data_IF_107520807164
#
_entry.id   IF_107520807164
#
_cell.length_a   1.000
_cell.length_b   1.000
_cell.length_c   1.000
_cell.angle_alpha   90.00
_cell.angle_beta   90.00
_cell.angle_gamma   90.00
#
_symmetry.space_group_name_H-M   'P 1'
#
loop_
_entity.id
_entity.type
_entity.pdbx_description
1 polymer ?
#
# COMPACT_ATOMS: atom_id res chain seq x y z
N UNK A 1 -23.31 -12.53 4.85
CA UNK A 1 -23.51 -12.16 3.17
C UNK A 1 -23.58 -14.09 2.96
N UNK A 2 -24.48 -14.82 2.52
CA UNK A 2 -24.46 -16.26 2.52
C UNK A 2 -23.61 -16.63 1.72
N UNK A 3 -22.24 -17.52 2.33
CA UNK A 3 -21.28 -18.90 1.70
C UNK A 3 -21.70 -18.80 0.74
N UNK A 4 -22.77 -19.54 0.47
CA UNK A 4 -23.26 -19.88 -1.06
C UNK A 4 -22.85 -19.00 -2.01
N UNK A 5 -23.34 -17.63 -2.38
CA UNK A 5 -22.86 -16.39 -3.16
C UNK A 5 -21.56 -16.87 -3.38
N UNK A 6 -20.58 -16.28 -2.59
CA UNK A 6 -19.24 -16.54 -2.77
C UNK A 6 -18.22 -17.72 -4.01
N UNK A 7 -19.50 -18.81 -4.41
CA UNK A 7 -19.05 -19.86 -5.80
C UNK A 7 -19.77 -18.97 -6.58
N UNK A 8 -20.62 -18.33 -6.64
CA UNK A 8 -21.25 -18.35 -8.25
C UNK A 8 -20.19 -17.75 -8.87
N UNK A 9 -20.15 -18.34 -10.50
CA UNK A 9 -19.54 -17.68 -11.32
C UNK A 9 -19.59 -16.62 -11.51
N UNK A 10 -18.39 -15.50 -11.82
CA UNK A 10 -17.65 -14.25 -12.10
C UNK A 10 -17.06 -14.00 -13.66
N UNK A 11 -17.59 -12.86 -13.94
CA UNK A 11 -16.77 -12.33 -15.10
C UNK A 11 -16.45 -10.85 -15.14
N UNK A 12 -15.35 -10.23 -15.38
CA UNK A 12 -15.13 -8.60 -15.23
C UNK A 12 -14.08 -8.49 -16.99
N UNK A 13 -13.84 -7.20 -16.84
CA UNK A 13 -12.49 -6.87 -17.95
C UNK A 13 -11.67 -6.67 -16.63
N UNK A 14 -10.47 -7.38 -16.98
CA UNK A 14 -9.65 -7.56 -15.72
C UNK A 14 -8.29 -6.74 -16.31
N UNK A 15 -8.19 -5.74 -17.25
CA UNK A 15 -7.26 -4.43 -18.21
C UNK A 15 -7.92 -3.19 -17.29
N UNK A 16 -6.56 -2.68 -17.20
CA UNK A 16 -7.06 -1.02 -17.07
C UNK A 16 -8.00 -0.28 -17.82
N UNK A 17 -9.06 0.57 -17.28
CA UNK A 17 -9.81 1.72 -18.20
C UNK A 17 -8.84 1.96 -18.75
N UNK A 18 -9.38 2.52 -20.10
CA UNK A 18 -8.80 3.24 -21.44
C UNK A 18 -8.95 2.87 -22.83
N UNK A 19 -7.72 2.93 -23.35
CA UNK A 19 -7.53 2.21 -24.93
C UNK A 19 -6.32 1.89 -24.75
N UNK A 20 -6.31 0.67 -25.13
CA UNK A 20 -4.94 -0.09 -25.15
C UNK A 20 -4.88 -0.87 -26.25
N UNK A 21 -3.38 -1.75 -26.39
CA UNK A 21 -3.70 -2.57 -27.73
C UNK A 21 -4.51 -3.75 -27.45
N UNK A 22 -3.96 -4.58 -26.36
CA UNK A 22 -4.83 -6.05 -25.64
C UNK A 22 -5.66 -5.20 -24.61
N UNK A 23 -6.95 -6.20 -24.78
CA UNK A 23 -8.04 -5.86 -23.20
C UNK A 23 -8.49 -7.35 -23.13
N UNK A 24 -8.56 -7.96 -21.82
CA UNK A 24 -8.98 -8.80 -21.44
C UNK A 24 -10.63 -9.02 -20.80
N UNK A 25 -10.95 -9.87 -21.01
CA UNK A 25 -12.38 -10.24 -20.02
C UNK A 25 -12.26 -11.68 -19.12
N UNK A 26 -12.47 -11.75 -18.09
CA UNK A 26 -12.12 -12.89 -16.96
C UNK A 26 -12.50 -12.89 -16.74
N UNK A 27 -13.02 -14.83 -16.57
CA UNK A 27 -14.33 -15.00 -16.16
C UNK A 27 -13.58 -16.15 -14.88
N UNK A 28 -14.35 -16.24 -13.39
CA UNK A 28 -13.65 -17.22 -12.95
C UNK A 28 -15.05 -18.10 -11.88
N UNK A 29 -14.94 -19.48 -11.78
CA UNK A 29 -16.00 -20.32 -11.28
C UNK A 29 -15.34 -21.71 -10.76
N UNK A 30 -16.48 -22.32 -10.26
CA UNK A 30 -16.48 -23.85 -10.04
C UNK A 30 -15.92 -24.94 -11.21
N UNK A 31 -16.99 -24.39 -12.24
CA UNK A 31 -16.76 -24.78 -13.69
C UNK A 31 -17.11 -23.79 -14.08
N UNK A 32 -16.38 -23.87 -15.50
CA UNK A 32 -16.75 -23.04 -16.72
C UNK A 32 -16.42 -23.53 -18.12
N UNK A 33 -16.31 -24.88 -17.89
CA UNK A 33 -16.92 -25.71 -19.23
C UNK A 33 -17.96 -25.99 -20.05
N UNK A 34 -19.10 -25.07 -19.05
CA UNK A 34 -20.55 -25.17 -19.83
C UNK A 34 -20.55 -23.60 -20.71
N UNK A 35 -19.60 -22.62 -19.98
CA UNK A 35 -19.51 -21.04 -20.19
C UNK A 35 -18.41 -21.28 -21.85
N UNK A 36 -17.15 -22.26 -21.76
CA UNK A 36 -16.42 -22.91 -22.68
C UNK A 36 -17.24 -23.22 -23.92
N UNK A 37 -17.98 -24.00 -23.58
CA UNK A 37 -18.85 -25.18 -24.82
C UNK A 37 -19.61 -23.12 -25.04
N UNK A 38 -20.90 -23.06 -24.46
CA UNK A 38 -21.45 -22.23 -25.03
C UNK A 38 -20.78 -21.08 -26.24
N UNK A 39 -19.48 -20.61 -25.84
CA UNK A 39 -18.68 -19.28 -26.68
C UNK A 39 -18.07 -20.03 -27.88
N UNK A 40 -17.54 -21.62 -27.37
CA UNK A 40 -16.60 -22.08 -28.87
C UNK A 40 -17.28 -23.11 -29.32
N UNK A 41 -18.58 -23.84 -29.04
CA UNK A 41 -18.75 -24.96 -29.49
C UNK A 41 -18.16 -26.09 -29.13
N UNK A 42 -16.45 -26.07 -28.70
CA UNK A 42 -15.63 -27.19 -28.11
C UNK A 42 -14.61 -26.51 -26.72
N UNK A 43 -14.28 -27.72 -26.10
CA UNK A 43 -13.35 -27.53 -25.45
C UNK A 43 -12.28 -26.94 -25.70
N UNK A 44 -11.50 -26.49 -24.97
CA UNK A 44 -9.96 -25.41 -24.91
C UNK A 44 -8.98 -26.38 -24.08
N UNK A 45 -7.51 -26.57 -24.83
CA UNK A 45 -6.54 -27.12 -24.37
C UNK A 45 -6.18 -26.62 -23.22
N UNK A 46 -6.18 -26.56 -21.77
CA UNK A 46 -5.78 -26.29 -21.01
C UNK A 46 -4.33 -25.80 -21.19
N UNK A 47 -4.04 -24.41 -20.30
CA UNK A 47 -3.14 -23.27 -20.75
C UNK A 47 -2.45 -22.89 -21.96
N UNK A 48 -3.42 -23.44 -22.95
CA UNK A 48 -3.01 -23.60 -24.32
C UNK A 48 -3.30 -21.97 -24.80
N UNK A 49 -3.07 -20.76 -25.36
CA UNK A 49 -3.68 -19.88 -26.10
C UNK A 49 -3.94 -20.24 -27.78
N UNK A 50 -5.10 -19.92 -27.81
CA UNK A 50 -6.10 -20.27 -29.00
C UNK A 50 -6.48 -19.08 -29.52
N UNK A 51 -6.14 -19.34 -30.62
CA UNK A 51 -6.42 -17.61 -31.88
C UNK A 51 -8.37 -18.02 -31.92
N UNK A 52 -8.79 -17.66 -31.60
CA UNK A 52 -10.41 -17.96 -32.25
C UNK A 52 -11.45 -16.45 -32.43
N UNK A 53 -12.12 -17.00 -33.15
CA UNK A 53 -13.36 -15.38 -33.55
C UNK A 53 -13.70 -15.53 -32.28
N UNK A 54 -14.52 -14.71 -31.52
CA UNK A 54 -15.00 -13.70 -30.65
C UNK A 54 -16.69 -13.34 -31.67
N UNK A 55 -17.41 -14.04 -31.29
CA UNK A 55 -18.93 -14.22 -32.12
C UNK A 55 -20.28 -13.51 -31.16
N UNK A 56 -20.69 -12.90 -31.54
CA UNK A 56 -22.00 -12.31 -30.81
C UNK A 56 -23.22 -13.40 -31.17
N UNK A 57 -24.07 -12.86 -29.96
CA UNK A 57 -25.22 -14.52 -30.12
C UNK A 57 -26.03 -14.74 -31.44
N UNK A 58 -26.01 -13.66 -32.29
CA UNK A 58 -26.07 -13.83 -33.80
C UNK A 58 -25.50 -14.32 -34.88
N UNK A 59 -24.25 -14.87 -34.33
CA UNK A 59 -22.80 -15.60 -35.07
C UNK A 59 -22.46 -13.87 -35.47
N UNK A 60 -22.23 -12.73 -35.48
CA UNK A 60 -21.50 -12.21 -36.09
C UNK A 60 -20.37 -11.95 -35.38
N UNK A 61 -19.15 -11.57 -36.19
CA UNK A 61 -17.95 -11.37 -35.01
C UNK A 61 -17.48 -10.11 -34.87
N UNK A 62 -17.64 -9.98 -32.88
CA UNK A 62 -16.79 -9.17 -32.65
C UNK A 62 -15.57 -9.02 -32.31
N UNK A 63 -14.67 -9.63 -32.44
CA UNK A 63 -13.81 -9.74 -32.48
C UNK A 63 -12.80 -11.19 -32.66
N UNK A 64 -11.19 -10.89 -32.89
CA UNK A 64 -10.54 -12.31 -32.99
C UNK A 64 -9.36 -11.97 -32.17
N UNK A 65 -9.08 -12.88 -31.19
CA UNK A 65 -8.54 -13.07 -29.73
C UNK A 65 -7.95 -14.35 -29.78
N UNK A 66 -7.17 -14.38 -28.26
CA UNK A 66 -6.51 -15.64 -27.79
C UNK A 66 -7.57 -16.15 -26.52
N UNK A 67 -8.35 -16.89 -26.26
CA UNK A 67 -9.04 -17.89 -25.04
C UNK A 67 -7.95 -18.75 -24.28
N UNK A 68 -7.61 -18.42 -23.13
CA UNK A 68 -6.91 -19.33 -22.55
C UNK A 68 -7.90 -19.93 -21.16
N UNK A 69 -7.45 -21.12 -21.21
CA UNK A 69 -8.43 -21.72 -19.72
C UNK A 69 -7.64 -22.40 -18.77
N UNK A 70 -7.63 -22.20 -18.08
CA UNK A 70 -6.81 -22.17 -16.78
C UNK A 70 -7.52 -23.37 -15.81
N UNK A 71 -7.66 -24.63 -15.90
CA UNK A 71 -8.17 -25.51 -14.87
C UNK A 71 -8.10 -25.49 -13.30
N UNK A 72 -9.41 -25.41 -12.84
CA UNK A 72 -8.51 -25.73 -11.10
C UNK A 72 -7.84 -26.94 -10.96
N UNK A 73 -6.80 -26.67 -9.94
CA UNK A 73 -6.83 -25.55 -9.06
C UNK A 73 -6.03 -25.08 -9.59
N UNK A 74 -5.18 -24.80 -11.19
CA UNK A 74 -4.27 -23.95 -10.77
C UNK A 74 -4.33 -23.00 -12.15
N UNK A 75 -4.81 -22.17 -11.45
CA UNK A 75 -5.20 -20.75 -11.80
C UNK A 75 -5.10 -19.70 -10.42
N UNK A 76 -5.48 -18.50 -11.15
CA UNK A 76 -5.32 -17.48 -10.21
C UNK A 76 -6.16 -17.42 -8.76
N UNK A 77 -7.33 -17.79 -8.71
CA UNK A 77 -8.38 -17.78 -7.98
C UNK A 77 -8.78 -19.09 -7.08
N UNK A 78 -7.65 -20.09 -8.14
CA UNK A 78 -8.19 -21.71 -7.54
C UNK A 78 -9.19 -22.59 -8.06
N UNK A 79 -10.06 -21.40 -8.97
CA UNK A 79 -11.44 -22.01 -9.73
C UNK A 79 -10.52 -21.95 -10.84
N UNK A 80 -11.60 -22.37 -11.88
CA UNK A 80 -11.38 -22.54 -13.48
C UNK A 80 -11.51 -21.12 -13.62
N UNK A 81 -10.33 -20.40 -14.51
CA UNK A 81 -10.59 -19.34 -15.07
C UNK A 81 -10.49 -19.43 -16.46
N UNK A 82 -11.00 -18.64 -17.39
CA UNK A 82 -11.17 -18.01 -18.63
C UNK A 82 -10.91 -16.92 -18.96
N UNK A 83 -9.68 -16.56 -19.68
CA UNK A 83 -9.51 -15.13 -20.19
C UNK A 83 -9.76 -15.45 -21.63
N UNK A 84 -10.11 -14.13 -22.24
CA UNK A 84 -10.45 -13.58 -23.58
C UNK A 84 -9.54 -12.37 -23.60
N UNK A 85 -8.64 -12.45 -24.42
CA UNK A 85 -7.59 -11.42 -24.69
C UNK A 85 -7.65 -10.97 -26.25
N UNK A 86 -8.66 -9.77 -26.39
CA UNK A 86 -9.23 -9.16 -27.18
C UNK A 86 -8.42 -7.68 -27.49
N UNK A 87 -8.74 -6.92 -28.74
CA UNK A 87 -8.12 -5.40 -29.18
C UNK A 87 -8.81 -4.69 -27.49
N UNK A 88 -7.96 -3.88 -27.12
CA UNK A 88 -8.12 -3.13 -25.72
C UNK A 88 -9.20 -1.62 -25.88
N UNK A 89 -9.65 -2.00 -27.16
CA UNK A 89 -11.10 -1.32 -27.16
C UNK A 89 -12.28 -0.64 -26.18
N UNK A 90 -12.30 0.34 -25.47
CA UNK A 90 -13.44 0.13 -24.06
C UNK A 90 -15.03 -0.33 -24.20
N UNK A 91 -15.83 -0.19 -25.81
CA UNK A 91 -16.69 -0.89 -26.02
C UNK A 91 -16.41 -1.84 -26.58
N UNK A 92 -15.70 -2.07 -27.03
CA UNK A 92 -15.64 -4.00 -27.90
C UNK A 92 -15.33 -5.23 -26.16
N UNK A 93 -14.81 -4.45 -25.30
CA UNK A 93 -14.62 -4.94 -23.89
C UNK A 93 -16.24 -5.13 -23.19
N UNK A 94 -16.59 -4.39 -23.38
CA UNK A 94 -18.45 -4.22 -22.79
C UNK A 94 -19.07 -4.82 -23.31
N UNK A 95 -18.76 -5.39 -25.14
CA UNK A 95 -19.89 -6.34 -26.36
C UNK A 95 -19.21 -7.40 -25.85
N UNK A 96 -17.82 -7.76 -25.35
CA UNK A 96 -17.16 -8.99 -25.13
C UNK A 96 -17.52 -9.32 -23.66
N UNK A 97 -17.45 -8.70 -22.92
CA UNK A 97 -18.22 -9.25 -21.52
C UNK A 97 -19.92 -9.49 -21.21
N UNK A 98 -20.76 -8.64 -21.85
CA UNK A 98 -22.06 -8.76 -22.38
C UNK A 98 -22.16 -10.19 -23.06
N UNK A 99 -21.26 -10.63 -23.68
CA UNK A 99 -21.57 -11.84 -24.76
C UNK A 99 -21.02 -13.26 -23.41
N UNK A 100 -20.13 -12.78 -22.88
CA UNK A 100 -19.84 -13.73 -21.57
C UNK A 100 -20.64 -13.76 -20.47
N UNK A 101 -21.50 -12.59 -20.37
CA UNK A 101 -22.91 -12.75 -19.54
C UNK A 101 -23.64 -13.23 -19.87
N UNK A 102 -24.13 -13.16 -21.40
CA UNK A 102 -24.92 -14.44 -21.96
C UNK A 102 -25.00 -15.17 -21.95
N UNK A 103 -23.93 -16.04 -22.06
CA UNK A 103 -23.49 -17.16 -22.61
C UNK A 103 -23.51 -18.01 -21.18
N UNK A 104 -23.23 -17.29 -19.77
CA UNK A 104 -23.14 -18.01 -18.43
C UNK A 104 -24.63 -17.91 -17.92
N UNK A 105 -25.07 -17.21 -18.29
CA UNK A 105 -26.55 -17.04 -17.96
C UNK A 105 -26.89 -18.16 -17.14
N UNK A 106 -27.03 -20.03 -17.54
CA UNK A 106 -27.26 -20.91 -17.21
C UNK A 106 -27.03 -21.11 -15.97
N UNK A 107 -25.54 -21.09 -15.73
CA UNK A 107 -24.49 -21.41 -15.32
C UNK A 107 -24.58 -20.79 -13.50
N UNK A 108 -25.43 -19.09 -14.04
CA UNK A 108 -25.57 -18.26 -12.88
C UNK A 108 -24.14 -17.44 -13.18
N UNK A 109 -23.73 -16.55 -13.95
CA UNK A 109 -22.62 -15.99 -14.13
C UNK A 109 -22.89 -14.59 -14.10
N UNK A 110 -22.29 -13.83 -13.05
CA UNK A 110 -22.76 -12.88 -12.90
C UNK A 110 -21.52 -11.78 -12.98
N UNK A 111 -21.67 -10.04 -13.00
CA UNK A 111 -20.97 -9.36 -12.74
C UNK A 111 -19.22 -9.85 -11.62
N UNK A 112 -18.65 -10.04 -11.70
CA UNK A 112 -17.71 -9.37 -10.13
C UNK A 112 -17.83 -8.53 -9.56
N UNK A 113 -17.45 -8.36 -8.20
CA UNK A 113 -17.31 -6.97 -7.16
C UNK A 113 -15.76 -6.68 -7.43
N UNK A 114 -15.11 -5.40 -6.93
CA UNK A 114 -14.24 -4.89 -6.42
C UNK A 114 -13.40 -6.11 -5.90
N UNK A 115 -12.16 -6.27 -6.41
CA UNK A 115 -11.18 -7.06 -5.66
C UNK A 115 -11.64 -8.93 -5.57
N UNK A 116 -13.00 -9.24 -6.06
CA UNK A 116 -13.83 -10.55 -6.29
C UNK A 116 -12.75 -11.69 -6.25
N UNK A 117 -11.69 -11.64 -7.38
CA UNK A 117 -11.03 -12.58 -8.04
C UNK A 117 -9.68 -12.97 -7.31
N UNK A 118 -9.35 -11.88 -6.38
CA UNK A 118 -7.81 -11.80 -5.87
C UNK A 118 -8.75 -12.57 -3.77
N UNK A 119 -9.81 -11.79 -3.57
CA UNK A 119 -10.68 -12.17 -2.75
C UNK A 119 -10.71 -13.90 -2.44
N UNK A 120 -11.10 -14.23 -3.42
CA UNK A 120 -11.02 -16.01 -3.83
C UNK A 120 -9.88 -16.82 -3.89
N UNK A 121 -9.11 -16.17 -4.21
CA UNK A 121 -7.46 -16.30 -4.35
C UNK A 121 -7.36 -16.53 -3.25
N UNK A 122 -7.36 -15.58 -2.45
CA UNK A 122 -7.32 -15.68 -1.06
C UNK A 122 -7.85 -16.84 -0.02
N UNK A 123 -9.24 -16.77 -0.25
CA UNK A 123 -10.50 -18.14 0.04
C UNK A 123 -9.62 -19.06 -0.28
N UNK A 124 -9.65 -19.56 -1.73
CA UNK A 124 -9.29 -20.59 -1.95
C UNK A 124 -7.32 -21.05 -1.48
N UNK A 125 -6.40 -20.27 -0.26
CA UNK A 125 -5.45 -20.74 -0.23
C UNK A 125 -4.14 -20.46 -0.88
N UNK A 126 -4.71 -19.72 -2.41
CA UNK A 126 -3.04 -19.46 -3.06
C UNK A 126 -2.36 -18.71 -3.01
N UNK A 127 -2.65 -17.33 -1.82
CA UNK A 127 -2.47 -16.36 -1.43
C UNK A 127 -2.79 -16.02 0.35
N UNK A 128 -2.13 -15.41 0.85
CA UNK A 128 -2.60 -14.66 1.73
C UNK A 128 -2.91 -13.50 1.95
N UNK A 129 -3.08 -13.13 2.73
CA UNK A 129 -3.92 -11.77 2.75
C UNK A 129 -2.58 -10.27 2.63
N UNK A 130 -1.72 -10.62 3.31
CA UNK A 130 -0.29 -9.63 2.72
C UNK A 130 0.11 -10.09 1.16
N UNK A 131 -0.26 -11.20 1.02
CA UNK A 131 0.23 -11.16 -0.39
C UNK A 131 -1.03 -11.00 -1.59
N UNK A 132 -1.81 -10.59 -0.96
CA UNK A 132 -3.13 -10.31 -2.07
C UNK A 132 -3.25 -8.92 -1.59
N UNK A 133 -3.03 -7.90 -0.65
CA UNK A 133 -2.61 -6.36 -0.59
C UNK A 133 -1.48 -6.29 -1.22
N UNK A 134 -0.40 -6.82 -1.65
CA UNK A 134 0.41 -6.55 -2.26
C UNK A 134 0.47 -6.74 -3.91
N UNK A 135 -0.90 -7.38 -4.70
CA UNK A 135 -1.09 -7.23 -6.19
C UNK A 135 -1.51 -5.75 -6.25
N UNK A 136 -2.09 -5.34 -4.81
CA UNK A 136 -2.89 -3.97 -5.05
C UNK A 136 -1.69 -2.73 -5.15
N UNK A 137 -0.41 -2.98 -4.34
CA UNK A 137 0.31 -2.36 -3.91
C UNK A 137 1.56 -2.23 -4.84
N UNK A 138 1.71 -3.59 -5.70
CA UNK A 138 2.10 -3.46 -7.34
C UNK A 138 1.85 -2.73 -8.16
N UNK A 139 0.53 -2.70 -8.60
CA UNK A 139 -0.06 -2.31 -9.06
C UNK A 139 -0.10 -0.30 -9.14
N UNK A 140 -0.12 -0.24 -8.21
CA UNK A 140 -0.36 1.50 -7.21
C UNK A 140 1.10 1.89 -7.10
N UNK A 141 2.26 1.38 -7.76
CA UNK A 141 3.64 1.86 -7.37
C UNK A 141 4.00 2.91 -8.08
N UNK A 142 4.14 3.67 -7.61
CA UNK A 142 4.79 5.15 -8.23
C UNK A 142 6.48 5.18 -8.15
N UNK A 143 7.03 4.45 -7.90
CA UNK A 143 8.10 4.37 -7.93
C UNK A 143 8.84 3.09 -8.11
N UNK A 144 9.91 2.45 -8.62
CA UNK A 144 10.60 1.54 -8.56
C UNK A 144 11.01 0.26 -7.31
N UNK A 145 11.80 1.48 -6.38
CA UNK A 145 11.77 1.32 -4.85
C UNK A 145 10.17 0.18 -4.42
N UNK A 146 8.96 1.34 -4.42
CA UNK A 146 7.83 0.32 -4.20
C UNK A 146 7.50 -0.85 -4.91
N UNK A 147 7.68 -0.68 -6.40
CA UNK A 147 7.24 -1.80 -7.36
C UNK A 147 7.74 -3.08 -6.75
N UNK A 148 9.79 -2.88 -6.91
CA UNK A 148 10.43 -4.19 -6.38
C UNK A 148 9.72 -4.86 -4.95
N UNK A 149 9.76 -3.54 -4.02
CA UNK A 149 8.99 -4.73 -2.77
C UNK A 149 7.84 -4.61 -3.00
N UNK A 150 6.76 -4.64 -3.48
CA UNK A 150 5.21 -5.19 -3.42
C UNK A 150 5.73 -6.13 -4.19
N UNK A 151 6.35 -6.51 -5.50
CA UNK A 151 6.91 -7.57 -5.90
C UNK A 151 7.59 -8.81 -4.59
N UNK A 152 8.45 -8.28 -4.18
CA UNK A 152 8.73 -9.42 -2.54
C UNK A 152 7.79 -9.49 -2.47
N UNK A 153 6.74 -8.71 -1.88
CA UNK A 153 5.82 -9.18 -0.76
C UNK A 153 4.91 -10.10 -1.28
N UNK A 154 4.59 -9.76 -2.91
CA UNK A 154 3.91 -10.85 -3.44
C UNK A 154 4.59 -12.12 -3.52
N UNK A 155 5.88 -12.03 -3.62
CA UNK A 155 6.78 -13.36 -3.89
C UNK A 155 6.33 -14.24 -2.34
N UNK A 156 5.93 -13.32 -1.11
CA UNK A 156 5.34 -14.19 0.24
C UNK A 156 6.61 -13.93 1.30
N UNK A 157 7.69 -13.20 0.77
CA UNK A 157 9.14 -12.49 1.93
C UNK A 157 8.51 -12.28 3.03
N UNK A 158 7.85 -11.40 2.80
CA UNK A 158 7.24 -10.92 4.39
C UNK A 158 6.43 -12.35 5.12
N UNK A 159 5.38 -12.97 4.39
CA UNK A 159 4.50 -13.78 4.72
C UNK A 159 5.07 -15.08 5.47
N UNK A 160 6.33 -15.35 4.83
CA UNK A 160 7.39 -16.24 4.97
C UNK A 160 7.82 -15.59 6.69
N UNK A 161 8.28 -14.56 6.93
CA UNK A 161 8.38 -13.62 7.92
C UNK A 161 8.27 -13.93 9.35
N UNK A 162 6.57 -13.16 9.04
CA UNK A 162 5.51 -13.70 9.52
C UNK A 162 5.56 -15.09 10.32
N UNK A 163 5.25 -15.86 9.65
CA UNK A 163 5.32 -17.59 9.98
C UNK A 163 5.94 -17.88 10.62
N UNK A 164 7.16 -17.39 10.19
CA UNK A 164 8.46 -17.69 11.23
C UNK A 164 8.58 -17.34 12.75
N UNK A 165 8.43 -16.29 12.62
CA UNK A 165 7.86 -15.25 13.77
C UNK A 165 6.80 -16.06 15.19
N UNK A 166 5.64 -16.05 14.29
CA UNK A 166 4.67 -16.79 14.92
C UNK A 166 4.51 -18.46 15.28
N UNK A 167 5.40 -18.76 14.68
CA UNK A 167 5.59 -20.68 14.93
C UNK A 167 6.74 -20.44 16.34
N UNK A 168 7.64 -19.54 16.12
CA UNK A 168 8.37 -19.08 17.12
C UNK A 168 7.36 -18.98 19.22
N UNK A 169 6.58 -18.36 18.83
CA UNK A 169 5.61 -17.56 19.29
C UNK A 169 4.88 -18.73 19.53
N UNK A 170 4.41 -19.70 18.53
CA UNK A 170 3.41 -20.97 19.20
C UNK A 170 4.20 -21.96 20.20
N UNK A 171 5.46 -22.56 19.48
CA UNK A 171 6.59 -23.20 19.76
C UNK A 171 6.59 -22.69 21.52
N UNK A 172 6.61 -21.37 21.97
CA UNK A 172 6.76 -20.76 23.32
C UNK A 172 5.88 -21.16 24.26
N UNK A 173 4.94 -20.60 23.66
CA UNK A 173 3.29 -20.70 24.53
C UNK A 173 3.46 -22.39 24.40
N UNK A 174 3.23 -23.46 23.57
CA UNK A 174 3.25 -25.25 24.34
C UNK A 174 4.00 -25.06 25.09
N UNK A 175 5.31 -24.74 25.25
CA UNK A 175 6.01 -24.95 26.63
C UNK A 175 5.81 -24.45 27.76
N UNK A 176 5.01 -23.15 27.38
CA UNK A 176 4.34 -22.77 28.58
C UNK A 176 3.33 -23.43 29.29
N UNK A 177 2.23 -23.92 28.65
CA UNK A 177 0.71 -24.75 28.49
C UNK A 177 1.43 -25.93 29.40
N UNK A 178 2.05 -26.67 28.49
CA UNK A 178 2.63 -27.90 29.07
C UNK A 178 3.28 -27.57 30.80
N UNK A 179 3.73 -27.03 31.07
CA UNK A 179 3.95 -26.49 32.52
C UNK A 179 2.77 -26.17 33.41
N UNK A 180 1.86 -26.20 32.52
CA UNK A 180 0.99 -25.61 33.72
C UNK A 180 0.06 -26.90 33.31
N UNK A 181 -0.20 -27.52 32.62
CA UNK A 181 -0.97 -28.82 32.71
C UNK A 181 0.11 -29.78 33.39
N UNK A 182 1.22 -29.92 33.47
CA UNK A 182 1.63 -31.24 34.50
C UNK A 182 2.91 -30.47 35.96
N UNK A 183 2.30 -29.94 36.25
CA UNK A 183 2.68 -29.40 37.70
C UNK A 183 3.25 -29.73 38.87
N UNK A 184 3.15 -31.46 38.50
CA UNK A 184 3.94 -32.07 39.87
C UNK A 184 5.22 -32.86 39.21
N UNK A 185 5.57 -32.71 38.14
CA UNK A 185 7.09 -32.70 37.49
C UNK A 185 7.93 -31.70 38.07
N UNK A 186 8.83 -31.53 39.11
CA UNK A 186 9.95 -31.44 39.20
C UNK A 186 11.27 -30.57 38.51
N UNK A 187 10.55 -30.85 37.10
CA UNK A 187 11.20 -29.93 36.15
C UNK A 187 11.44 -28.28 36.03
N UNK A 188 11.81 -27.68 36.12
CA UNK A 188 11.58 -26.07 35.53
C UNK A 188 11.76 -26.00 33.78
N UNK A 189 10.41 -26.50 33.66
CA UNK A 189 10.53 -26.48 31.93
C UNK A 189 11.07 -25.02 31.47
N UNK A 190 10.69 -24.14 31.83
CA UNK A 190 10.52 -22.56 32.21
C UNK A 190 12.24 -22.76 31.82
N UNK A 191 13.32 -22.85 32.51
CA UNK A 191 14.76 -22.91 32.87
C UNK A 191 15.43 -23.90 31.78
N UNK A 192 15.08 -25.03 31.50
CA UNK A 192 15.59 -25.80 30.98
C UNK A 192 15.22 -25.40 29.65
N UNK A 193 13.94 -24.70 29.45
CA UNK A 193 13.59 -24.89 27.73
C UNK A 193 14.19 -23.22 27.17
N UNK A 194 14.96 -22.46 27.83
CA UNK A 194 15.40 -20.95 28.18
C UNK A 194 14.59 -19.89 27.32
N UNK A 195 13.42 -20.35 28.28
CA UNK A 195 11.79 -19.54 27.81
C UNK A 195 12.24 -17.66 27.61
N UNK A 196 12.77 -17.42 28.56
CA UNK A 196 13.26 -15.74 28.96
C UNK A 196 14.41 -15.50 27.56
N UNK A 197 15.51 -16.47 27.32
CA UNK A 197 16.22 -16.06 25.94
C UNK A 197 15.41 -16.34 24.59
N UNK A 198 14.59 -17.18 24.71
CA UNK A 198 13.64 -17.40 23.25
C UNK A 198 12.63 -16.24 23.54
N UNK A 199 12.07 -15.72 24.29
CA UNK A 199 11.22 -14.37 24.32
C UNK A 199 12.10 -12.80 24.01
N UNK A 200 13.13 -12.97 24.65
CA UNK A 200 13.93 -11.92 24.11
C UNK A 200 14.25 -11.63 22.58
N UNK A 201 14.63 -12.95 22.18
CA UNK A 201 15.01 -13.74 20.70
C UNK A 201 13.89 -12.98 19.62
N UNK A 202 12.48 -13.55 20.33
CA UNK A 202 11.25 -13.14 19.83
C UNK A 202 11.31 -11.75 19.48
N UNK A 203 11.18 -11.17 20.33
CA UNK A 203 10.98 -9.25 20.63
C UNK A 203 11.90 -8.63 19.79
N UNK A 204 13.03 -9.10 19.94
CA UNK A 204 14.16 -8.83 19.38
C UNK A 204 13.80 -8.70 17.32
N UNK A 205 13.61 -10.23 17.22
CA UNK A 205 13.27 -10.07 15.96
C UNK A 205 11.70 -9.82 15.56
N UNK A 206 10.52 -9.19 16.24
CA UNK A 206 9.39 -8.48 15.99
C UNK A 206 9.72 -7.27 15.48
N UNK A 207 10.75 -6.76 16.43
CA UNK A 207 11.66 -5.36 16.32
C UNK A 207 11.57 -4.76 15.38
N UNK A 208 12.76 -5.82 14.93
CA UNK A 208 13.65 -5.34 13.28
C UNK A 208 12.60 -6.20 12.50
N UNK A 209 11.60 -6.91 12.67
CA UNK A 209 10.45 -6.58 11.66
C UNK A 209 9.41 -5.61 11.24
N UNK A 210 9.24 -5.20 12.51
CA UNK A 210 8.43 -4.13 12.73
C UNK A 210 9.44 -2.50 11.84
N UNK A 211 10.49 -2.34 11.94
CA UNK A 211 11.57 -1.31 11.95
C UNK A 211 11.14 -1.37 9.88
N UNK A 212 11.78 -2.71 9.53
CA UNK A 212 11.41 -2.81 7.83
C UNK A 212 10.01 -2.54 7.79
N UNK A 213 9.06 -3.07 8.55
CA UNK A 213 7.67 -2.90 7.80
C UNK A 213 7.49 -1.13 7.93
N UNK A 214 8.09 -0.41 8.60
CA UNK A 214 8.21 1.17 8.86
C UNK A 214 8.38 1.54 7.92
N UNK A 215 9.80 1.28 6.89
CA UNK A 215 10.21 1.28 6.00
C UNK A 215 9.68 1.04 4.80
N UNK A 216 8.88 -0.16 4.35
CA UNK A 216 7.78 -0.71 3.99
C UNK A 216 6.51 0.19 3.62
N UNK A 217 6.16 1.25 4.29
CA UNK A 217 5.21 1.83 4.48
C UNK A 217 4.91 3.26 4.04
N UNK A 218 6.25 3.25 4.45
CA UNK A 218 6.71 5.07 4.00
C UNK A 218 7.31 4.27 1.67
N UNK A 219 7.47 3.00 1.87
CA UNK A 219 7.76 3.46 0.44
C UNK A 219 6.34 3.23 -0.52
N UNK A 220 5.69 3.08 0.24
CA UNK A 220 3.72 2.71 -0.32
C UNK A 220 3.54 4.00 -0.11
N UNK A 221 3.43 4.45 1.16
CA UNK A 221 2.55 5.93 1.31
C UNK A 221 3.04 6.82 0.78
N UNK A 222 4.55 7.20 1.13
CA UNK A 222 5.23 8.46 0.68
C UNK A 222 5.36 8.74 1.75
N UNK A 223 5.55 10.35 1.51
CA UNK A 223 5.51 11.63 2.82
C UNK A 223 4.98 12.59 1.92
N UNK A 224 4.11 13.59 2.74
CA UNK A 224 2.90 14.60 2.17
C UNK A 224 3.90 15.72 2.65
N UNK A 225 4.26 16.53 1.91
CA UNK A 225 5.08 17.73 2.09
C UNK A 225 4.25 19.37 1.47
N UNK A 226 4.05 20.00 2.31
CA UNK A 226 3.24 21.21 2.15
C UNK A 226 4.38 22.16 1.86
N UNK A 227 4.29 22.88 0.82
CA UNK A 227 4.95 23.77 0.50
C UNK A 227 4.65 25.55 0.99
N UNK A 228 5.28 26.10 2.11
CA UNK A 228 4.18 27.95 2.60
C UNK A 228 5.65 28.51 2.29
N UNK A 229 4.71 29.62 2.28
CA UNK A 229 5.44 31.22 2.30
C UNK A 229 4.64 31.89 1.56
N UNK A 230 5.52 32.92 1.49
CA UNK A 230 5.21 34.55 0.94
C UNK A 230 5.47 34.16 -0.67
N UNK A 231 4.55 35.17 -1.43
CA UNK A 231 4.67 35.14 -3.24
C UNK A 231 6.26 35.36 -3.44
N UNK A 232 6.58 34.95 -4.26
CA UNK A 232 7.79 35.19 -5.21
C UNK A 232 9.16 34.77 -4.38
N UNK A 233 8.73 34.12 -3.01
CA UNK A 233 9.90 33.12 -2.13
C UNK A 233 10.60 32.51 -3.22
N UNK A 234 9.77 31.86 -4.48
CA UNK A 234 10.75 30.68 -5.17
C UNK A 234 10.29 28.78 -5.40
N UNK A 235 8.73 29.10 -4.56
CA UNK A 235 8.35 28.11 -3.79
C UNK A 235 7.86 27.10 -5.11
N UNK A 236 7.35 27.58 -6.14
CA UNK A 236 7.61 26.78 -7.75
C UNK A 236 8.84 26.62 -8.24
N UNK A 237 9.31 27.34 -7.97
CA UNK A 237 11.25 27.04 -8.45
C UNK A 237 11.81 25.80 -7.26
N UNK A 238 11.86 25.63 -6.52
CA UNK A 238 11.88 24.72 -5.26
C UNK A 238 11.14 23.75 -6.25
N UNK A 239 9.82 23.75 -6.16
CA UNK A 239 9.47 22.62 -6.56
C UNK A 239 9.85 21.85 -8.08
N UNK A 240 10.41 22.56 -9.02
CA UNK A 240 10.84 22.06 -10.33
C UNK A 240 11.76 21.75 -9.88
N UNK A 241 12.71 22.24 -8.88
CA UNK A 241 14.39 21.67 -9.11
C UNK A 241 14.62 20.27 -8.33
N UNK A 242 13.37 20.20 -7.37
CA UNK A 242 13.30 19.05 -6.40
C UNK A 242 12.79 18.15 -7.77
N UNK A 243 11.79 18.03 -8.30
CA UNK A 243 10.76 17.36 -9.27
C UNK A 243 12.22 16.89 -10.67
N UNK A 244 12.98 18.08 -10.62
CA UNK A 244 14.05 18.06 -12.10
C UNK A 244 15.08 17.00 -11.97
N UNK A 245 15.12 16.14 -10.90
CA UNK A 245 16.34 15.56 -10.72
C UNK A 245 15.72 13.40 -10.73
N UNK A 246 14.47 13.66 -10.48
CA UNK A 246 13.83 12.74 -10.09
C UNK A 246 12.42 12.85 -10.17
N UNK A 247 11.72 12.89 -11.16
CA UNK A 247 10.36 12.30 -11.56
C UNK A 247 10.19 11.22 -10.92
N UNK A 248 8.80 10.54 -10.34
CA UNK A 248 8.19 9.90 -10.19
C UNK A 248 7.43 9.47 -11.23
N UNK A 249 7.70 7.95 -12.15
CA UNK A 249 6.67 7.95 -13.27
C UNK A 249 5.57 8.12 -12.75
N UNK A 250 4.69 8.68 -12.93
CA UNK A 250 3.17 8.64 -12.47
C UNK A 250 2.55 8.72 -13.81
N UNK A 251 1.80 7.50 -14.15
CA UNK A 251 0.80 7.32 -14.90
C UNK A 251 0.22 7.86 -14.39
N UNK A 252 -0.70 8.98 -15.38
CA UNK A 252 -1.94 9.59 -14.94
C UNK A 252 -3.06 8.78 -14.93
N UNK A 253 -3.68 7.54 -13.73
CA UNK A 253 -4.74 6.44 -14.06
C UNK A 253 -6.13 7.34 -13.75
N UNK A 254 -6.51 7.44 -14.51
CA UNK A 254 -7.96 8.30 -14.45
C UNK A 254 -9.09 7.55 -13.21
N UNK A 255 -8.85 8.37 -12.32
CA UNK A 255 -9.66 8.03 -11.58
C UNK A 255 -9.44 7.87 -10.22
N UNK A 256 -7.52 7.99 -9.53
CA UNK A 256 -7.12 8.07 -8.80
C UNK A 256 -7.00 9.26 -8.03
N UNK A 257 -7.06 11.03 -8.52
CA UNK A 257 -7.00 11.89 -7.82
C UNK A 257 -8.44 12.53 -7.93
N UNK A 258 -8.91 12.48 -6.58
CA UNK A 258 -9.57 13.43 -6.44
C UNK A 258 -9.68 14.94 -5.74
N UNK A 259 -8.16 14.70 -5.34
CA UNK A 259 -7.04 15.71 -4.81
C UNK A 259 -6.63 16.81 -5.86
N UNK A 260 -7.03 17.57 -6.76
CA UNK A 260 -6.24 17.71 -7.40
C UNK A 260 -4.56 18.82 -6.66
N UNK A 261 -3.91 18.92 -7.43
CA UNK A 261 -2.69 19.94 -6.66
C UNK A 261 -1.41 19.17 -5.83
N UNK A 262 -1.16 17.58 -5.63
CA UNK A 262 -0.24 17.34 -5.65
C UNK A 262 0.96 16.89 -7.12
N UNK A 263 2.07 17.31 -6.78
CA UNK A 263 2.88 16.82 -7.78
C UNK A 263 3.92 15.69 -6.81
N UNK A 264 3.91 14.09 -7.22
CA UNK A 264 4.38 13.06 -6.88
C UNK A 264 5.96 13.21 -7.23
N UNK A 265 6.92 13.70 -6.33
CA UNK A 265 8.41 13.07 -6.66
C UNK A 265 8.73 11.99 -5.85
N UNK A 266 10.38 11.62 -6.32
CA UNK A 266 10.63 10.66 -5.73
C UNK A 266 11.99 11.22 -4.97
N UNK A 267 12.49 10.83 -3.36
CA UNK A 267 13.95 11.12 -3.38
C UNK A 267 14.19 10.01 -2.86
N UNK A 268 15.43 9.23 -3.12
CA UNK A 268 16.05 7.76 -2.76
C UNK A 268 14.83 7.51 -2.70
N UNK A 269 13.92 6.50 -3.89
CA UNK A 269 12.88 5.77 -4.34
C UNK A 269 11.93 5.60 -3.48
N UNK A 270 11.95 7.13 -2.49
CA UNK A 270 10.27 7.64 -1.43
C UNK A 270 9.52 8.18 -1.65
N UNK A 271 8.10 7.94 -2.12
CA UNK A 271 7.29 8.89 -3.13
C UNK A 271 7.46 10.17 -2.05
N UNK A 272 6.93 11.21 -3.10
CA UNK A 272 6.71 12.37 -2.15
C UNK A 272 5.98 13.19 -2.42
N UNK A 273 5.01 13.33 -2.30
CA UNK A 273 3.45 14.41 -2.46
C UNK A 273 3.36 15.34 -2.21
N UNK A 274 4.01 16.48 -2.78
CA UNK A 274 4.25 18.02 -2.81
C UNK A 274 2.99 18.48 -3.05
N UNK A 275 1.94 19.44 -2.20
CA UNK A 275 1.47 20.50 -2.15
C UNK A 275 2.05 21.37 -1.91
N UNK A 276 1.64 22.44 -3.29
CA UNK A 276 2.13 23.97 -3.41
C UNK A 276 0.44 24.38 -3.03
N UNK A 277 0.95 25.69 -2.27
CA UNK A 277 -0.37 26.48 -1.37
C UNK A 277 0.26 27.56 -2.58
N UNK A 278 0.79 27.82 -3.38
CA UNK A 278 0.34 29.09 -4.24
C UNK A 278 -0.48 28.49 -5.31
N UNK A 279 -0.19 27.51 -6.08
CA UNK A 279 -1.70 27.24 -7.22
C UNK A 279 -2.65 27.16 -6.54
N UNK A 280 -3.02 27.49 -5.75
CA UNK A 280 -4.42 27.46 -4.69
C UNK A 280 -4.78 28.65 -5.21
N UNK A 281 -3.72 29.51 -5.21
CA UNK A 281 -4.58 31.11 -5.52
C UNK A 281 -4.36 32.38 -6.67
N UNK A 282 -4.04 30.96 -7.76
CA UNK A 282 -3.92 31.80 -9.36
C UNK A 282 -5.13 32.06 -10.07
N UNK A 283 -6.61 31.14 -9.54
CA UNK A 283 -7.78 31.30 -9.86
C UNK A 283 -8.65 31.55 -9.17
N UNK A 284 -8.94 32.65 -8.86
CA UNK A 284 -10.65 32.83 -8.26
C UNK A 284 -10.66 34.45 -7.46
N UNK A 285 -11.51 35.64 -7.88
CA UNK A 285 -11.91 36.48 -6.43
C UNK A 285 -13.16 35.56 -6.09
N UNK A 286 -13.16 36.22 -5.12
CA UNK A 286 -14.44 36.30 -4.26
C UNK A 286 -14.52 34.76 -3.21
N UNK A 287 -15.25 33.86 -3.52
CA UNK A 287 -16.14 33.08 -2.99
C UNK A 287 -15.25 31.82 -2.63
N UNK A 288 -14.01 31.39 -3.95
CA UNK A 288 -13.61 30.52 -4.21
C UNK A 288 -12.26 30.60 -3.70
N UNK A 289 -11.85 32.47 -3.13
CA UNK A 289 -10.54 31.85 -2.47
C UNK A 289 -10.58 31.80 -0.97
N UNK A 290 -11.86 31.69 -0.41
CA UNK A 290 -12.14 31.36 1.21
C UNK A 290 -12.47 29.81 1.13
N UNK A 291 -12.85 29.14 0.12
CA UNK A 291 -12.40 27.76 -0.31
C UNK A 291 -11.04 27.31 -0.13
N UNK A 292 -10.56 28.37 -0.89
CA UNK A 292 -8.67 27.99 -1.62
C UNK A 292 -7.84 28.11 -0.08
N UNK A 293 -8.10 29.00 0.90
CA UNK A 293 -7.28 29.31 2.05
C UNK A 293 -8.06 28.09 3.42
N UNK A 294 -9.00 27.72 3.03
CA UNK A 294 -9.91 26.43 3.57
C UNK A 294 -9.28 25.05 3.54
N UNK A 295 -9.07 24.72 2.28
CA UNK A 295 -7.81 23.46 2.00
C UNK A 295 -6.81 23.16 1.93
N UNK A 296 -5.78 24.74 2.09
CA UNK A 296 -4.33 25.13 2.73
C UNK A 296 -4.57 24.56 3.78
N UNK A 297 -4.75 24.71 4.47
CA UNK A 297 -5.06 24.19 6.01
C UNK A 297 -5.27 22.84 6.54
N UNK A 298 -6.47 22.42 5.64
CA UNK A 298 -6.20 20.98 5.98
C UNK A 298 -4.99 20.15 5.50
N UNK A 299 -4.62 20.60 4.26
CA UNK A 299 -3.50 20.52 3.26
C UNK A 299 -2.65 20.21 4.33
N UNK A 300 -2.07 21.62 5.50
CA UNK A 300 -0.92 21.76 6.54
C UNK A 300 -1.29 20.54 7.66
N UNK A 301 -2.42 20.52 8.16
CA UNK A 301 -2.81 19.48 9.52
C UNK A 301 -2.58 18.03 8.81
N UNK A 302 -2.49 17.70 7.61
CA UNK A 302 -2.07 16.28 7.34
C UNK A 302 -0.92 16.00 6.73
N UNK A 303 -0.28 17.10 6.70
CA UNK A 303 1.24 17.01 6.01
C UNK A 303 2.39 16.02 7.31
N UNK A 304 3.38 15.84 6.64
CA UNK A 304 4.07 15.07 7.60
C UNK A 304 5.31 15.81 7.45
N UNK A 305 5.80 17.27 6.86
CA UNK A 305 6.09 18.30 7.04
C UNK A 305 5.76 19.12 6.01
N UNK A 306 6.00 20.51 6.64
CA UNK A 306 5.99 21.78 5.77
C UNK A 306 7.06 22.54 5.41
N UNK A 307 7.35 22.80 4.69
CA UNK A 307 8.84 23.65 3.60
C UNK A 307 8.26 25.10 4.19
N UNK A 308 8.44 25.68 4.90
CA UNK A 308 8.38 27.51 5.52
C UNK A 308 9.89 27.77 4.27
N UNK A 309 9.20 28.68 3.46
CA UNK A 309 10.14 28.74 2.01
C UNK A 309 10.61 30.40 2.76
N UNK A 310 11.74 31.09 3.03
CA UNK A 310 11.88 32.37 3.34
C UNK A 310 12.76 32.89 1.80
N UNK A 311 13.13 34.13 1.76
CA UNK A 311 13.80 35.08 0.54
C UNK A 311 14.67 35.52 1.36
N UNK A 312 15.65 34.87 0.96
CA UNK A 312 17.15 35.72 2.06
C UNK A 312 17.76 37.12 1.61
N UNK A 313 17.36 37.17 0.20
CA UNK A 313 17.67 38.62 -0.44
C UNK A 313 16.77 39.80 -0.04
N UNK A 314 15.41 39.51 0.97
CA UNK A 314 14.53 40.80 1.83
C UNK A 314 14.82 40.72 3.78
N UNK A 315 15.63 39.92 3.82
CA UNK A 315 16.02 39.97 5.20
C UNK A 315 16.24 41.24 5.82
N UNK A 316 15.64 41.83 6.63
CA UNK A 316 15.81 43.06 7.10
C UNK A 316 14.56 43.72 6.73
N UNK A 317 14.26 43.50 5.35
CA UNK A 317 13.22 43.99 5.03
C UNK A 317 11.71 44.17 6.32
N UNK A 318 11.04 45.22 7.35
CA UNK A 318 10.29 45.07 8.23
C UNK A 318 8.74 44.67 7.29
N UNK A 319 8.32 45.17 6.58
CA UNK A 319 7.41 44.11 5.86
C UNK A 319 7.27 42.97 5.60
N UNK A 320 8.29 42.74 5.03
CA UNK A 320 8.72 41.35 4.92
C UNK A 320 8.27 39.97 6.11
N UNK A 321 9.15 40.79 6.97
CA UNK A 321 9.13 40.07 8.27
C UNK A 321 8.43 40.02 8.85
N UNK A 322 7.16 41.44 9.00
CA UNK A 322 5.95 40.96 9.69
C UNK A 322 4.93 39.89 9.11
N UNK A 323 4.94 40.11 7.82
CA UNK A 323 4.18 39.10 7.02
C UNK A 323 4.79 37.46 6.91
N UNK A 324 5.79 36.92 7.64
CA UNK A 324 6.66 36.01 7.55
C UNK A 324 5.93 35.68 8.97
N UNK A 325 6.23 36.27 10.05
CA UNK A 325 5.45 36.29 11.08
C UNK A 325 4.03 35.86 11.48
N UNK A 326 3.43 36.10 10.55
CA UNK A 326 1.84 35.97 10.20
C UNK A 326 1.76 34.75 9.96
N UNK A 327 2.56 34.16 9.21
CA UNK A 327 2.50 33.22 8.35
C UNK A 327 2.77 31.91 9.44
N UNK A 328 3.92 32.12 10.44
CA UNK A 328 4.66 31.37 11.27
C UNK A 328 3.44 31.20 12.40
N UNK A 329 2.63 32.11 12.61
CA UNK A 329 1.48 31.95 14.00
C UNK A 329 0.84 31.10 13.18
N UNK A 330 0.49 31.24 11.91
CA UNK A 330 -0.22 29.94 11.71
C UNK A 330 0.21 28.86 11.24
N UNK A 331 1.20 28.14 11.40
CA UNK A 331 1.77 26.76 11.33
C UNK A 331 2.52 26.83 12.53
N UNK A 332 1.85 27.07 13.46
CA UNK A 332 2.24 26.29 14.67
C UNK A 332 1.69 25.08 15.37
N UNK A 333 2.12 24.10 15.50
CA UNK A 333 1.59 23.02 16.05
C UNK A 333 1.92 21.90 14.58
N UNK A 334 2.14 22.29 13.54
CA UNK A 334 2.92 21.57 12.50
C UNK A 334 4.73 21.30 12.53
N UNK A 335 4.80 19.91 11.82
CA UNK A 335 6.51 20.28 11.80
C UNK A 335 6.57 20.92 10.69
N UNK A 336 7.78 22.38 11.07
CA UNK A 336 7.94 22.99 10.29
C UNK A 336 9.36 23.13 9.93
N UNK A 337 10.12 22.56 8.34
CA UNK A 337 11.13 22.86 8.29
C UNK A 337 11.64 24.39 7.30
N UNK A 338 12.39 25.60 7.88
CA UNK A 338 12.99 26.13 7.46
C UNK A 338 13.36 26.07 6.43
N UNK A 339 13.38 27.00 4.96
CA UNK A 339 14.11 26.41 3.79
C UNK A 339 14.26 28.13 3.32
N UNK A 340 15.66 28.33 3.74
CA UNK A 340 15.88 29.88 2.99
C UNK A 340 16.66 29.85 1.58
N UNK A 341 15.92 30.11 0.98
CA UNK A 341 16.25 30.43 -0.78
C UNK A 341 16.39 31.00 -0.91
N UNK A 342 17.66 31.35 -2.39
CA UNK A 342 18.33 32.83 -3.18
C UNK A 342 19.68 32.91 -2.18
N UNK A 343 20.33 31.80 -2.15
CA UNK A 343 21.29 31.78 -1.34
C UNK A 343 22.39 32.26 -2.47
N UNK A 344 22.58 32.43 -3.96
CA UNK A 344 23.26 32.75 -5.31
C UNK A 344 23.48 34.48 -5.18
N UNK A 345 22.26 34.83 -4.09
CA UNK A 345 22.02 36.39 -4.37
C UNK A 345 22.08 36.39 -2.67
N UNK A 346 22.29 36.33 -1.99
CA UNK A 346 22.30 36.72 -0.28
C UNK A 346 24.01 36.54 0.20
N UNK A 347 23.96 37.59 1.29
CA UNK A 347 25.37 37.96 1.59
C UNK A 347 25.98 37.07 2.96
N UNK A 348 24.52 36.61 3.66
CA UNK A 348 24.71 36.14 5.09
C UNK A 348 22.96 35.00 5.25
N UNK A 349 23.28 33.83 5.69
CA UNK A 349 22.63 33.07 5.79
C UNK A 349 22.52 32.79 7.26
N UNK A 350 20.85 32.28 7.64
CA UNK A 350 20.50 31.84 9.36
C UNK A 350 21.70 30.71 9.65
N UNK A 351 21.69 30.68 10.92
CA UNK A 351 22.14 29.56 11.61
C UNK A 351 21.28 28.58 11.63
N UNK A 352 19.92 28.50 11.45
CA UNK A 352 18.85 27.41 11.62
C UNK A 352 18.44 27.09 10.23
N UNK A 353 17.68 26.11 9.82
CA UNK A 353 17.26 25.32 8.64
C UNK A 353 17.91 25.02 7.53
N UNK A 354 17.36 24.96 6.33
CA UNK A 354 18.44 24.39 5.32
C UNK A 354 18.77 26.00 4.30
N UNK A 355 19.76 26.15 4.46
CA UNK A 355 20.13 26.85 3.44
C UNK A 355 20.04 26.82 1.83
N UNK A 356 19.82 26.99 0.88
CA UNK A 356 20.20 26.55 -0.89
C UNK A 356 19.26 27.75 -1.77
N UNK A 357 20.02 27.40 -2.81
CA UNK A 357 19.24 28.46 -3.68
C UNK A 357 18.91 27.29 -5.14
N UNK A 358 17.38 27.61 -4.98
CA UNK A 358 16.51 26.20 -5.95
C UNK A 358 17.35 26.43 -7.88
N UNK A 359 17.57 28.16 -7.86
CA UNK A 359 17.92 28.48 -9.27
C UNK A 359 19.45 27.66 -9.44
N UNK A 360 20.45 27.88 -8.63
CA UNK A 360 21.65 26.91 -9.02
C UNK A 360 22.11 25.47 -8.64
N UNK A 361 20.71 25.47 -7.68
CA UNK A 361 20.79 23.80 -7.30
C UNK A 361 21.67 23.50 -6.30
N UNK A 362 22.25 24.65 -5.66
CA UNK A 362 22.92 24.37 -3.96
C UNK A 362 22.26 24.11 -3.31
N UNK A 363 22.72 23.44 -2.39
CA UNK A 363 21.71 22.84 -0.84
C UNK A 363 20.71 21.63 -1.23
N UNK A 364 20.21 21.53 -2.57
CA UNK A 364 19.08 20.87 -2.34
C UNK A 364 19.18 19.12 -1.63
N UNK A 365 20.42 18.57 -1.89
CA UNK A 365 20.56 17.71 -1.22
C UNK A 365 20.85 17.70 0.10
N UNK A 366 20.83 18.57 0.75
CA UNK A 366 20.47 19.10 2.49
C UNK A 366 19.15 18.67 2.73
N UNK A 367 18.49 19.53 1.73
CA UNK A 367 16.99 19.63 1.79
C UNK A 367 16.08 17.66 1.88
N UNK A 368 17.37 17.15 1.16
CA UNK A 368 16.22 15.55 0.80
C UNK A 368 16.96 15.06 1.80
N UNK A 369 17.93 14.92 2.28
CA UNK A 369 18.44 14.18 3.42
C UNK A 369 17.52 14.82 4.91
N UNK A 370 17.48 16.23 4.53
CA UNK A 370 15.99 16.43 5.96
C UNK A 370 15.23 15.97 5.65
N UNK A 371 14.21 16.25 4.81
CA UNK A 371 13.04 15.29 4.43
C UNK A 371 13.13 13.71 4.50
N UNK A 372 13.95 12.83 3.99
CA UNK A 372 14.03 11.35 4.40
C UNK A 372 14.60 11.34 6.29
N UNK A 373 15.24 11.85 6.18
CA UNK A 373 15.50 11.70 7.92
C UNK A 373 14.06 11.84 8.98
N UNK A 374 13.39 12.73 8.52
CA UNK A 374 12.21 13.42 9.49
C UNK A 374 11.10 12.30 9.03
N UNK A 375 11.27 11.90 7.97
CA UNK A 375 10.17 10.50 7.33
C UNK A 375 10.52 9.22 7.61
N UNK A 376 11.72 9.22 8.87
CA UNK A 376 12.45 8.57 9.28
C UNK A 376 13.19 7.21 8.34
N UNK A 377 12.93 7.35 7.10
CA UNK A 377 13.85 6.70 6.37
C UNK A 377 15.29 6.45 6.46
N UNK A 378 15.62 5.45 6.72
CA UNK A 378 17.06 5.00 7.04
C UNK A 378 17.99 4.47 5.51
N UNK A 379 18.78 5.07 4.54
CA UNK A 379 19.36 4.49 3.36
C UNK A 379 19.82 2.87 3.32
N UNK A 380 19.45 2.52 2.29
CA UNK A 380 19.81 0.66 2.58
C UNK A 380 18.74 0.10 2.86
N UNK A 381 17.82 -0.46 3.16
CA UNK A 381 16.97 -1.49 3.65
C UNK A 381 17.42 -2.55 3.04
N UNK A 382 18.75 -3.55 2.83
CA UNK A 382 18.22 -4.59 1.92
C UNK A 382 17.46 -5.01 2.43
N UNK A 383 16.28 -6.18 1.47
CA UNK A 383 14.91 -6.72 2.32
C UNK A 383 13.90 -6.30 2.41
N UNK A 384 13.52 -4.44 2.38
CA UNK A 384 12.44 -4.18 2.29
C UNK A 384 11.27 -4.90 1.64
N UNK A 385 10.39 -5.04 2.37
CA UNK A 385 8.90 -5.40 2.11
C UNK A 385 7.81 -4.26 2.12
N UNK A 386 6.77 -4.25 1.16
CA UNK A 386 6.38 -3.27 1.20
C UNK A 386 4.88 -3.76 2.65
N UNK A 387 4.59 -2.57 3.28
CA UNK A 387 3.83 -2.80 4.51
C UNK A 387 3.00 -1.81 4.23
N UNK A 388 1.51 -2.03 4.83
CA UNK A 388 0.58 -1.39 5.42
C UNK A 388 0.34 -0.93 7.08
N UNK A 389 -0.26 0.28 7.12
CA UNK A 389 -0.74 0.93 8.28
C UNK A 389 -1.02 -0.26 9.15
N UNK A 390 -2.37 -1.21 8.54
CA UNK A 390 -2.46 -2.18 9.51
C UNK A 390 -1.63 -3.40 10.05
N UNK A 391 -0.22 -3.19 9.24
CA UNK A 391 0.75 -4.04 9.50
C UNK A 391 1.37 -3.93 10.61
N UNK A 392 1.92 -2.26 10.35
CA UNK A 392 2.87 -2.10 11.56
C UNK A 392 1.95 -2.12 12.67
N UNK A 393 0.73 -1.65 12.79
CA UNK A 393 -0.04 -1.98 14.24
C UNK A 393 -0.15 -3.27 14.43
N UNK A 394 -0.65 -3.96 13.69
CA UNK A 394 -0.17 -5.20 14.59
C UNK A 394 1.17 -5.66 14.71
N UNK A 395 1.99 -5.66 14.51
CA UNK A 395 3.32 -5.86 14.97
C UNK A 395 3.95 -4.60 16.46
N UNK A 396 3.31 -4.06 16.30
CA UNK A 396 3.26 -2.90 17.49
C UNK A 396 2.76 -3.87 18.73
N UNK A 397 1.32 -4.14 18.48
CA UNK A 397 0.44 -4.72 19.37
C UNK A 397 1.02 -5.94 19.95
N UNK A 398 1.66 -6.94 18.50
CA UNK A 398 2.26 -8.16 18.91
C UNK A 398 3.50 -7.59 19.70
N UNK A 399 4.06 -6.58 19.98
CA UNK A 399 5.46 -6.02 20.77
C UNK A 399 5.14 -6.17 22.18
N UNK A 400 3.63 -5.52 22.17
CA UNK A 400 2.89 -4.85 23.62
C UNK A 400 2.88 -6.11 24.01
N UNK A 401 2.28 -7.00 24.01
CA UNK A 401 2.00 -7.98 24.44
C UNK A 401 3.44 -9.72 24.76
N UNK A 402 4.55 -9.29 24.20
CA UNK A 402 5.55 -9.33 24.19
C UNK A 402 6.13 -9.04 25.67
N UNK A 403 6.30 -7.72 26.00
CA UNK A 403 6.57 -6.83 26.78
C UNK A 403 6.13 -7.31 28.29
N UNK A 404 4.27 -7.63 28.08
CA UNK A 404 3.72 -8.06 29.23
C UNK A 404 3.97 -9.68 29.50
N UNK A 405 4.06 -10.68 28.44
CA UNK A 405 5.14 -11.58 28.70
C UNK A 405 6.21 -11.80 29.49
N UNK A 406 6.91 -10.76 28.72
CA UNK A 406 8.24 -10.69 30.03
C UNK A 406 8.18 -10.17 31.17
N UNK A 407 6.76 -9.37 31.09
CA UNK A 407 6.88 -9.08 32.86
C UNK A 407 6.19 -10.23 33.73
N UNK A 408 5.65 -10.70 32.86
CA UNK A 408 4.97 -12.26 33.97
C UNK A 408 6.06 -13.06 34.04
N UNK A 409 7.08 -13.44 33.00
CA UNK A 409 8.30 -14.59 32.99
C UNK A 409 8.72 -13.89 33.95
N UNK A 410 9.20 -12.46 33.97
CA UNK A 410 10.01 -12.29 35.88
C UNK A 410 9.67 -12.64 36.64
N UNK A 411 8.40 -13.15 37.29
CA UNK A 411 7.41 -13.23 38.31
C UNK A 411 7.28 -14.57 38.61
N UNK A 412 8.13 -15.45 37.73
CA UNK A 412 8.13 -17.40 38.06
C UNK A 412 6.82 -17.86 38.01
N UNK A 413 6.85 -18.96 38.30
CA UNK A 413 5.34 -19.78 38.48
C UNK A 413 4.30 -18.94 38.67
N UNK A 414 4.13 -17.80 39.49
CA UNK A 414 3.08 -17.22 39.91
C UNK A 414 2.17 -16.53 38.64
N UNK A 415 2.59 -16.45 37.66
CA UNK A 415 1.83 -15.96 36.76
C UNK A 415 2.25 -16.60 34.77
N UNK A 416 2.16 -17.79 35.17
CA UNK A 416 2.56 -18.72 34.04
C UNK A 416 1.31 -18.91 32.96
N UNK A 417 -0.29 -18.48 33.74
CA UNK A 417 -1.40 -18.59 33.20
C UNK A 417 -1.27 -17.07 32.37
N UNK A 418 -0.68 -15.83 32.72
CA UNK A 418 -1.24 -14.87 32.27
C UNK A 418 0.64 -15.24 31.02
N UNK A 419 1.28 -15.28 31.54
CA UNK A 419 2.34 -15.53 30.49
C UNK A 419 1.77 -16.50 29.35
N UNK A 420 1.08 -17.43 29.09
CA UNK A 420 0.84 -18.15 28.46
C UNK A 420 -0.86 -17.27 27.79
N UNK A 421 -1.54 -16.46 28.30
CA UNK A 421 -2.32 -15.49 27.64
C UNK A 421 -1.98 -15.06 26.71
N UNK A 422 -1.02 -13.79 27.41
CA UNK A 422 -0.12 -12.75 26.08
C UNK A 422 0.98 -13.56 25.39
N UNK A 423 1.56 -14.38 24.91
CA UNK A 423 1.73 -15.12 24.14
C UNK A 423 0.62 -15.64 23.17
N UNK A 424 -0.86 -15.90 23.54
CA UNK A 424 -1.90 -16.17 22.77
C UNK A 424 -2.31 -15.10 22.36
N UNK A 425 -2.31 -14.02 22.82
CA UNK A 425 -2.95 -12.27 22.15
C UNK A 425 -1.30 -11.71 21.61
N UNK A 426 -0.26 -12.29 21.36
CA UNK A 426 0.66 -11.75 20.92
C UNK A 426 0.56 -12.44 19.56
N UNK A 427 0.33 -13.92 19.35
CA UNK A 427 0.27 -14.59 18.41
C UNK A 427 -1.10 -14.15 17.39
N UNK A 428 -2.09 -13.87 18.25
CA UNK A 428 -3.29 -13.71 17.35
C UNK A 428 -2.88 -12.57 16.67
N UNK A 429 -2.66 -11.51 17.53
CA UNK A 429 -2.19 -9.80 16.77
C UNK A 429 -1.53 -10.15 15.21
N UNK A 430 -0.35 -11.10 15.50
CA UNK A 430 0.36 -10.96 14.28
C UNK A 430 0.32 -11.98 13.63
N UNK A 431 -0.84 -12.79 13.37
CA UNK A 431 -1.54 -13.43 12.33
C UNK A 431 -3.14 -12.65 11.74
N UNK A 432 -3.11 -11.79 12.14
CA UNK A 432 -4.08 -10.54 11.72
C UNK A 432 -3.29 -10.27 10.14
N UNK A 433 -1.94 -9.81 10.48
CA UNK A 433 -1.35 -9.73 8.91
C UNK A 433 -1.46 -10.83 7.94
N UNK A 434 -1.41 -12.11 8.20
CA UNK A 434 -1.38 -13.05 6.96
C UNK A 434 -3.01 -13.36 6.95
N UNK A 435 -3.94 -12.75 7.97
CA UNK A 435 -5.36 -13.57 7.63
C UNK A 435 -5.97 -14.75 8.60
N UNK A 436 -5.05 -15.17 9.12
CA UNK A 436 -5.20 -16.68 9.53
C UNK A 436 -6.34 -16.08 11.00
N UNK A 437 -6.48 -14.79 11.19
CA UNK A 437 -7.21 -14.10 12.65
C UNK A 437 -8.28 -13.21 12.13
N UNK A 438 -8.72 -12.70 10.47
CA UNK A 438 -9.27 -12.08 10.01
C UNK A 438 -10.61 -11.99 10.23
N UNK A 439 -11.52 -10.97 10.31
CA UNK A 439 -12.99 -10.43 10.75
C UNK A 439 -13.28 -10.30 9.01
N UNK A 440 -14.75 -10.69 8.81
CA UNK A 440 -15.36 -10.12 7.48
C UNK A 440 -15.36 -8.76 7.29
N UNK A 441 -15.97 -8.01 7.96
CA UNK A 441 -15.22 -7.06 7.71
C UNK A 441 -14.16 -6.44 7.56
N UNK A 442 -13.44 -6.91 8.25
CA UNK A 442 -11.39 -6.71 7.62
C UNK A 442 -11.59 -7.13 5.98
N UNK A 443 -12.09 -8.11 5.42
CA UNK A 443 -11.90 -8.61 4.30
C UNK A 443 -12.71 -7.58 3.38
N UNK A 444 -13.74 -7.71 3.82
CA UNK A 444 -14.40 -6.42 2.92
C UNK A 444 -13.90 -5.21 2.87
N UNK A 445 -13.02 -4.45 4.13
CA UNK A 445 -12.79 -3.12 3.73
C UNK A 445 -11.41 -3.21 2.59
N UNK A 446 -10.76 -4.47 2.94
CA UNK A 446 -8.91 -4.61 2.14
C UNK A 446 -9.84 -4.46 0.46
N UNK A 447 -10.75 -5.89 0.15
CA UNK A 447 -11.22 -6.16 -1.02
C UNK A 447 -12.29 -5.00 -1.86
N UNK A 448 -13.02 -4.21 -0.96
CA UNK A 448 -13.63 -3.20 -1.36
C UNK A 448 -12.97 -1.98 -2.23
N UNK A 449 -11.44 -1.88 -1.62
CA UNK A 449 -10.76 -0.80 -2.27
C UNK A 449 -9.83 -1.38 -3.32
N UNK A 450 -10.01 -2.92 -3.76
CA UNK A 450 -9.55 -2.90 -5.45
C UNK A 450 -10.26 -2.86 -6.52
N UNK A 451 -9.29 -2.37 -7.55
CA UNK A 451 -10.20 -2.81 -9.10
C UNK A 451 -11.24 -3.91 -9.36
N UNK A 452 -12.19 -2.99 -10.25
CA UNK A 452 -12.87 -4.31 -10.61
C UNK A 452 -12.10 -5.22 -11.25
N UNK A 453 -12.26 -6.61 -11.37
CA UNK A 453 -11.61 -7.08 -12.23
C UNK A 453 -9.89 -8.04 -11.92
N UNK A 454 -10.06 -7.38 -10.59
CA UNK A 454 -8.83 -8.61 -9.60
C UNK A 454 -9.19 -9.08 -8.61
#
# INVERSE_FOLDING_TARGET
MSLARLRDPIAAVATAAGRGAVGIVRASGPDLAPLVQALFGRPLAPRAATLLPFTAADGSVLDRGLAIHFPAPHSYTGEDVLELQAHGGPVLLQLLLARVLEAGAGIGLRLARAGEFTERAFLDDKIDLAQAEAVADLIDASTEAAARSAARSLDGAFSAEIHTLAGRIVELRALVEATLDFPEEEIDFLEKARARERLDAIEAAIGAALARARQGALLREGMRVVIAGQPNVGKSSLLNALAGAELAIVTPIPGTTRDRVAETIQIEGVPVHVVDTAGLREHAADEVERIGIGRSWEAIEGADAVLFVHDLTRRGDAAYEAAEAEIATRLQGADVLHVHNKADAAAQAPGDGVVLSAKAGTGLETLRRELLRRAGWQAQPDGVFIARARHVAALQRTLAHLHLAQAHAAQRDAALDLLAEELRLSHQALGEITGEFGTEDLLGEIFGRFCIGK
#
